data_IF_671926000964
#
_entry.id   IF_671926000964
#
_cell.length_a   1.000
_cell.length_b   1.000
_cell.length_c   1.000
_cell.angle_alpha   90.00
_cell.angle_beta   90.00
_cell.angle_gamma   90.00
#
_symmetry.space_group_name_H-M   'P 1'
#
loop_
_entity.id
_entity.type
_entity.pdbx_description
1 polymer ?
#
# COMPACT_ATOMS: atom_id res chain seq x y z
N UNK A 1 -7.94 2.94 -21.01
CA UNK A 1 -8.02 2.83 -19.95
C UNK A 1 -8.99 1.62 -19.69
N UNK A 2 -8.67 0.67 -18.72
CA UNK A 2 -8.95 -0.61 -18.29
C UNK A 2 -10.06 -0.95 -17.58
N UNK A 3 -10.81 0.17 -17.41
CA UNK A 3 -12.75 -0.06 -16.96
C UNK A 3 -13.39 0.48 -17.93
N UNK A 4 -14.31 0.02 -18.24
CA UNK A 4 -15.27 0.07 -19.44
C UNK A 4 -16.13 1.51 -18.76
N UNK A 5 -16.50 1.97 -17.32
CA UNK A 5 -17.06 2.36 -16.38
C UNK A 5 -17.02 2.95 -15.37
N UNK A 6 -16.92 4.16 -15.18
CA UNK A 6 -16.90 4.65 -13.53
C UNK A 6 -17.50 3.72 -12.39
N UNK A 7 -18.93 2.93 -12.86
CA UNK A 7 -19.12 1.88 -11.96
C UNK A 7 -18.04 0.63 -11.80
N UNK A 8 -17.19 0.22 -12.70
CA UNK A 8 -16.62 -0.96 -13.13
C UNK A 8 -15.10 -0.53 -12.01
N UNK A 9 -14.83 1.05 -11.85
CA UNK A 9 -13.80 1.57 -11.50
C UNK A 9 -13.99 1.42 -10.41
N UNK A 10 -15.56 2.20 -9.59
CA UNK A 10 -15.68 2.09 -8.10
C UNK A 10 -15.82 0.92 -7.58
N UNK A 11 -15.83 -0.53 -8.29
CA UNK A 11 -16.41 -1.76 -7.83
C UNK A 11 -14.84 -2.51 -7.64
N UNK A 12 -13.81 -1.99 -8.25
CA UNK A 12 -12.32 -2.42 -8.40
C UNK A 12 -11.62 -1.95 -6.70
N UNK A 13 -11.86 -0.98 -6.73
CA UNK A 13 -11.24 -0.09 -5.01
C UNK A 13 -12.49 -0.56 -4.06
N UNK A 14 -13.62 -1.38 -3.89
CA UNK A 14 -14.54 -1.18 -3.36
C UNK A 14 -13.90 -2.53 -2.32
N UNK A 15 -14.13 -2.43 -0.79
CA UNK A 15 -14.06 -3.12 0.59
C UNK A 15 -14.79 -4.46 -0.02
N UNK A 16 -14.37 -5.56 0.19
CA UNK A 16 -14.60 -6.86 0.23
C UNK A 16 -15.32 -6.90 1.38
N UNK A 17 -16.11 -8.62 1.68
CA UNK A 17 -16.92 -8.80 2.95
C UNK A 17 -15.87 -8.85 4.22
N UNK A 18 -14.42 -9.75 3.90
CA UNK A 18 -13.49 -9.97 5.13
C UNK A 18 -13.25 -8.41 5.42
N UNK A 19 -13.32 -7.45 4.79
CA UNK A 19 -12.86 -6.06 5.36
C UNK A 19 -14.06 -5.37 6.60
N UNK A 20 -15.48 -6.25 6.54
CA UNK A 20 -16.00 -5.74 7.68
C UNK A 20 -16.15 -7.07 8.47
N UNK A 21 -15.59 -7.79 8.56
CA UNK A 21 -15.42 -8.97 10.25
C UNK A 21 -14.49 -8.39 11.11
N UNK A 22 -15.27 -8.13 12.33
CA UNK A 22 -14.26 -8.35 13.48
C UNK A 22 -12.99 -9.00 13.93
N UNK A 23 -13.35 -10.62 13.85
CA UNK A 23 -12.37 -11.05 13.90
C UNK A 23 -10.68 -10.71 12.71
N UNK A 24 -11.11 -10.21 11.70
CA UNK A 24 -10.25 -9.83 10.73
C UNK A 24 -9.53 -8.72 11.25
N UNK A 25 -10.10 -7.81 11.47
CA UNK A 25 -9.68 -6.31 12.67
C UNK A 25 -8.71 -6.57 13.38
N UNK A 26 -9.69 -7.39 14.31
CA UNK A 26 -8.66 -8.07 15.38
C UNK A 26 -7.20 -8.63 14.75
N UNK A 27 -7.36 -9.48 13.84
CA UNK A 27 -6.04 -10.04 13.31
C UNK A 27 -5.11 -8.79 12.74
N UNK A 28 -5.35 -8.04 12.35
CA UNK A 28 -5.01 -7.01 11.15
C UNK A 28 -4.30 -5.74 12.55
N UNK A 29 -5.47 -5.62 13.71
CA UNK A 29 -4.72 -4.92 14.67
C UNK A 29 -3.36 -5.37 15.35
N UNK A 30 -3.68 -6.87 15.58
CA UNK A 30 -2.78 -7.59 16.69
C UNK A 30 -0.90 -7.31 15.50
N UNK A 31 -0.87 -6.88 14.79
CA UNK A 31 0.36 -6.24 13.73
C UNK A 31 0.72 -4.69 13.47
N UNK A 32 -0.75 -3.94 14.30
CA UNK A 32 -0.54 -2.00 14.81
C UNK A 32 0.83 -2.02 15.04
N UNK A 33 1.59 -1.13 14.51
CA UNK A 33 3.13 -1.10 15.16
C UNK A 33 3.21 0.72 15.71
N UNK A 34 3.09 0.54 17.40
CA UNK A 34 3.38 2.01 17.84
C UNK A 34 4.49 2.84 17.78
N UNK A 35 4.64 3.42 17.15
CA UNK A 35 6.06 4.54 17.11
C UNK A 35 6.76 4.63 18.43
N UNK A 36 6.07 3.80 19.29
CA UNK A 36 7.18 4.59 20.65
C UNK A 36 7.42 2.47 21.24
N UNK A 37 7.44 1.93 20.54
CA UNK A 37 7.41 0.57 20.99
C UNK A 37 9.21 0.73 21.14
N UNK A 38 9.63 -0.49 22.01
CA UNK A 38 10.91 -0.27 22.34
C UNK A 38 12.09 -1.38 21.39
N UNK A 39 11.27 -2.38 20.98
CA UNK A 39 11.43 -3.31 19.68
C UNK A 39 11.46 -2.76 18.05
N UNK A 40 10.87 -1.23 17.86
CA UNK A 40 10.20 -0.77 16.67
C UNK A 40 10.93 -1.08 15.60
N UNK A 41 12.60 -0.98 15.80
CA UNK A 41 13.13 -1.42 14.45
C UNK A 41 13.38 -3.41 14.39
N UNK A 42 12.82 -3.99 15.12
CA UNK A 42 12.58 -4.98 14.79
C UNK A 42 11.24 -5.79 13.85
N UNK A 43 10.74 -5.00 14.47
CA UNK A 43 9.07 -5.28 14.13
C UNK A 43 9.01 -3.88 12.85
N UNK A 44 10.04 -2.99 12.12
CA UNK A 44 9.77 -2.15 11.34
C UNK A 44 10.25 -3.17 10.00
N UNK A 45 11.40 -4.10 10.32
CA UNK A 45 12.24 -5.16 9.34
C UNK A 45 11.72 -6.33 9.13
N UNK A 46 10.64 -6.56 10.32
CA UNK A 46 9.36 -7.61 10.74
C UNK A 46 8.59 -7.27 9.50
N UNK A 47 8.13 -6.13 9.33
CA UNK A 47 6.92 -5.75 8.17
C UNK A 47 7.41 -5.56 7.16
N UNK A 48 8.85 -4.72 6.75
CA UNK A 48 9.40 -5.03 5.29
C UNK A 48 9.82 -6.57 4.64
N UNK A 49 10.09 -7.36 5.62
CA UNK A 49 9.99 -8.97 5.33
C UNK A 49 9.03 -9.09 4.87
N UNK A 50 7.74 -9.15 5.78
CA UNK A 50 6.31 -9.46 5.44
C UNK A 50 5.47 -8.92 3.83
N UNK A 51 6.11 -7.71 3.44
CA UNK A 51 5.76 -7.02 2.41
C UNK A 51 6.40 -7.77 1.33
N UNK A 52 7.95 -8.35 1.44
CA UNK A 52 8.41 -8.88 0.34
C UNK A 52 8.13 -10.21 0.44
N UNK A 53 7.74 -10.88 1.46
CA UNK A 53 7.22 -12.46 0.96
C UNK A 53 5.52 -12.41 0.65
N UNK A 54 5.07 -11.18 1.02
CA UNK A 54 3.54 -11.32 0.21
C UNK A 54 3.87 -10.50 -0.80
N UNK A 55 4.41 -9.80 -1.82
CA UNK A 55 4.76 -9.51 -2.86
C UNK A 55 5.94 -10.76 -3.85
N UNK A 56 6.33 -11.59 -3.35
CA UNK A 56 6.96 -12.80 -3.57
C UNK A 56 5.82 -13.94 -4.58
N UNK A 57 4.59 -13.66 -3.01
CA UNK A 57 3.62 -14.95 -3.37
C UNK A 57 2.66 -14.23 -4.60
N UNK A 58 3.04 -13.30 -4.99
CA UNK A 58 1.47 -12.52 -6.24
C UNK A 58 2.89 -12.19 -7.21
N UNK A 59 4.03 -12.48 -7.11
CA UNK A 59 5.18 -12.42 -8.46
C UNK A 59 5.02 -13.93 -8.89
N UNK A 60 4.94 -14.86 -7.85
CA UNK A 60 4.68 -16.59 -8.42
C UNK A 60 3.90 -17.26 -8.77
N UNK A 61 2.40 -16.29 -8.07
CA UNK A 61 1.29 -17.39 -8.09
C UNK A 61 0.07 -15.93 -8.86
N UNK A 62 0.24 -14.38 -8.51
CA UNK A 62 -0.76 -13.79 -8.99
C UNK A 62 -2.04 -13.96 -7.29
N UNK A 63 -1.57 -14.36 -6.29
CA UNK A 63 -2.17 -14.59 -5.16
C UNK A 63 -1.39 -14.80 -3.82
N UNK A 64 -1.91 -14.01 -3.23
CA UNK A 64 -1.80 -14.90 -1.67
C UNK A 64 -2.75 -15.71 -1.16
N UNK A 65 -2.69 -16.99 -0.28
CA UNK A 65 -3.71 -17.78 0.58
C UNK A 65 -3.71 -17.34 1.93
N UNK A 66 -2.24 -16.29 2.16
CA UNK A 66 -1.99 -16.44 3.82
C UNK A 66 -2.71 -15.43 4.36
N UNK A 67 -3.75 -15.69 4.78
CA UNK A 67 -4.43 -14.54 5.85
C UNK A 67 -3.67 -14.11 7.03
N UNK A 68 -2.18 -14.53 7.49
CA UNK A 68 -1.99 -14.05 8.28
C UNK A 68 -0.96 -13.30 7.71
N UNK A 69 -0.34 -13.76 7.26
CA UNK A 69 0.71 -12.71 6.25
C UNK A 69 0.16 -11.38 5.41
N UNK A 70 -1.67 -11.76 5.14
CA UNK A 70 -2.11 -10.27 4.80
C UNK A 70 -2.36 -9.24 5.38
N UNK A 71 -2.73 -10.19 6.48
CA UNK A 71 -3.53 -9.16 7.68
C UNK A 71 -2.24 -8.61 8.87
N UNK A 72 -1.24 -9.38 8.55
CA UNK A 72 0.24 -9.04 9.06
C UNK A 72 0.99 -7.57 8.33
N UNK A 73 0.73 -8.29 7.23
CA UNK A 73 1.71 -6.69 6.31
C UNK A 73 0.72 -5.50 6.46
N UNK A 74 -0.89 -5.42 6.57
CA UNK A 74 -1.77 -4.46 6.87
C UNK A 74 -2.04 -3.93 8.15
N UNK A 75 -1.47 -4.37 9.21
CA UNK A 75 -1.02 -3.79 10.22
C UNK A 75 -0.01 -3.20 10.39
N UNK A 76 0.99 -3.93 9.65
CA UNK A 76 2.85 -3.41 9.72
C UNK A 76 2.56 -1.67 8.79
N UNK A 77 2.23 -1.82 7.79
CA UNK A 77 1.57 -0.23 6.82
C UNK A 77 1.64 0.56 8.14
N UNK A 78 1.01 0.57 9.13
CA UNK A 78 0.39 1.68 10.23
C UNK A 78 2.07 2.69 10.48
N UNK A 79 3.07 1.81 10.38
CA UNK A 79 4.23 2.90 10.61
C UNK A 79 4.46 3.74 9.16
N UNK A 80 4.87 4.70 9.35
CA UNK A 80 5.27 5.34 8.09
C UNK A 80 6.96 4.68 7.35
N UNK A 81 8.08 4.01 8.50
CA UNK A 81 9.25 3.60 7.77
C UNK A 81 8.62 2.27 7.00
N UNK A 82 7.98 1.46 7.24
CA UNK A 82 7.47 0.26 7.00
C UNK A 82 6.55 0.78 5.63
N UNK A 83 5.58 1.23 5.51
CA UNK A 83 4.83 2.08 4.57
C UNK A 83 5.81 2.99 3.50
N UNK A 84 6.61 3.64 3.58
CA UNK A 84 7.35 4.04 2.76
C UNK A 84 8.57 3.32 2.14
N UNK A 85 9.09 1.81 2.74
CA UNK A 85 9.67 0.94 2.28
C UNK A 85 8.97 0.25 1.66
N UNK A 86 7.72 -0.06 1.51
CA UNK A 86 6.29 -0.59 0.27
C UNK A 86 6.46 0.08 -0.66
N UNK A 87 6.14 1.34 -0.33
CA UNK A 87 6.24 2.19 -1.39
C UNK A 87 7.61 2.12 -2.60
N UNK A 88 8.49 1.72 -1.74
CA UNK A 88 9.49 1.45 -2.69
C UNK A 88 10.15 0.47 -3.50
N UNK A 89 9.54 -0.80 -2.61
CA UNK A 89 10.33 -2.08 -2.84
C UNK A 89 9.90 -2.62 -3.84
N UNK A 90 9.12 -1.88 -5.46
CA UNK A 90 8.54 -2.76 -6.66
C UNK A 90 9.57 -1.69 -7.85
N UNK A 91 10.13 -2.70 -8.73
CA UNK A 91 10.54 -2.00 -9.71
C UNK A 91 9.92 -2.19 -11.18
N UNK A 92 10.23 -2.11 -12.20
CA UNK A 92 9.33 -2.08 -13.37
C UNK A 92 8.65 -3.94 -14.26
N UNK A 93 9.39 -4.13 -13.31
CA UNK A 93 9.56 -5.98 -14.09
C UNK A 93 8.45 -6.32 -12.92
N UNK A 94 8.30 -5.80 -11.31
CA UNK A 94 7.50 -6.29 -10.50
C UNK A 94 6.21 -5.49 -10.10
N UNK A 95 6.07 -4.24 -11.00
CA UNK A 95 4.83 -3.14 -10.47
C UNK A 95 3.77 -3.91 -11.52
N UNK A 96 3.10 -4.69 -12.08
CA UNK A 96 2.09 -5.35 -11.99
C UNK A 96 1.77 -6.34 -11.11
N UNK A 97 2.90 -7.18 -9.97
CA UNK A 97 2.26 -8.11 -9.47
C UNK A 97 1.94 -7.31 -7.75
N UNK A 98 2.71 -6.26 -8.14
CA UNK A 98 2.12 -5.55 -6.77
C UNK A 98 1.29 -4.26 -6.79
N UNK A 99 0.71 -3.93 -7.78
CA UNK A 99 -0.53 -3.72 -8.18
C UNK A 99 -1.44 -4.40 -8.29
N UNK A 100 -1.46 -5.95 -8.60
CA UNK A 100 -2.35 -6.41 -8.16
C UNK A 100 -2.44 -7.09 -6.10
N UNK A 101 -1.42 -6.92 -5.64
CA UNK A 101 -1.71 -7.23 -4.53
C UNK A 101 -1.73 -6.02 -3.83
N UNK A 102 -1.53 -4.92 -3.93
CA UNK A 102 -2.31 -3.92 -3.35
C UNK A 102 -3.39 -3.40 -3.76
N UNK A 103 -4.23 -3.75 -4.62
CA UNK A 103 -5.41 -3.89 -5.13
C UNK A 103 -6.15 -4.75 -4.22
N UNK A 104 -5.85 -6.17 -3.87
CA UNK A 104 -6.14 -7.51 -3.20
C UNK A 104 -5.95 -6.72 -1.55
N UNK A 105 -5.18 -5.67 -0.89
CA UNK A 105 -4.92 -5.70 0.52
C UNK A 105 -5.81 -4.33 0.17
N UNK A 106 -6.08 -3.18 -0.44
CA UNK A 106 -6.93 -1.95 -0.15
C UNK A 106 -8.59 -2.90 -0.44
N UNK A 107 -8.76 -3.82 -0.45
CA UNK A 107 -10.69 -3.83 -1.18
C UNK A 107 -10.26 -5.16 0.50
N UNK A 108 -9.35 -6.09 1.80
CA UNK A 108 -9.57 -6.73 2.46
C UNK A 108 -8.98 -5.53 3.56
N UNK A 109 -8.95 -4.16 3.64
CA UNK A 109 -8.34 -3.68 4.64
C UNK A 109 -9.52 -3.06 5.18
N UNK A 110 -9.74 -3.35 6.72
CA UNK A 110 -10.15 -3.07 7.68
C UNK A 110 -10.37 -1.73 7.97
N UNK A 111 -11.23 -0.97 8.54
CA UNK A 111 -11.38 0.75 8.93
C UNK A 111 -10.33 1.04 9.91
N UNK A 112 -9.38 2.21 9.76
CA UNK A 112 -8.56 2.82 9.94
C UNK A 112 -7.24 1.97 9.83
N UNK A 113 -7.24 1.05 8.60
CA UNK A 113 -5.96 0.24 8.24
C UNK A 113 -5.81 1.04 6.81
N UNK A 114 -6.87 1.42 6.07
CA UNK A 114 -7.20 1.26 4.53
C UNK A 114 -6.62 2.67 3.98
N UNK A 115 -5.93 3.67 5.00
CA UNK A 115 -5.63 4.84 4.12
C UNK A 115 -3.92 4.48 3.99
N UNK A 116 -2.98 3.64 4.31
CA UNK A 116 -1.71 3.37 3.78
C UNK A 116 -2.05 2.48 2.51
N UNK A 117 -2.55 1.37 2.48
CA UNK A 117 -2.40 0.70 1.25
C UNK A 117 -2.98 1.30 0.12
N UNK A 118 -4.35 2.10 0.65
CA UNK A 118 -4.87 3.10 -0.36
C UNK A 118 -4.06 3.84 -1.06
N UNK A 119 -2.90 4.19 -0.16
CA UNK A 119 -1.64 5.62 -0.98
C UNK A 119 -0.78 4.39 -1.83
N UNK A 120 -0.51 3.53 -1.72
CA UNK A 120 0.36 2.47 -2.45
C UNK A 120 -0.53 2.05 -3.77
N UNK A 121 -1.49 1.69 -3.47
CA UNK A 121 -1.84 1.72 -5.10
C UNK A 121 -2.72 2.52 -5.48
N UNK A 122 -2.67 3.83 -5.08
CA UNK A 122 -2.85 5.11 -5.95
C UNK A 122 -1.70 5.46 -6.46
N UNK A 123 -0.35 5.26 -5.74
CA UNK A 123 0.96 5.81 -6.19
C UNK A 123 1.14 4.63 -7.45
N UNK A 124 0.99 3.44 -7.35
CA UNK A 124 1.21 2.24 -8.55
C UNK A 124 0.67 2.88 -9.38
N UNK A 125 -0.95 2.99 -9.48
CA UNK A 125 -1.40 2.86 -10.73
C UNK A 125 -1.36 4.60 -11.46
N UNK A 126 -0.83 5.38 -10.69
CA UNK A 126 -0.22 6.79 -11.23
C UNK A 126 1.04 6.41 -12.24
N UNK A 127 1.85 6.12 -11.70
CA UNK A 127 3.20 4.98 -12.06
C UNK A 127 2.82 4.79 -13.72
N UNK A 128 2.03 3.79 -13.49
CA UNK A 128 1.32 3.19 -14.88
C UNK A 128 0.38 3.72 -15.86
N UNK A 129 -0.19 5.27 -15.41
CA UNK A 129 -0.67 5.85 -16.31
C UNK A 129 -2.30 5.88 -16.21
N UNK A 130 -2.39 5.04 -15.62
CA UNK A 130 -3.88 5.20 -14.31
C UNK A 130 -4.46 6.07 -13.76
N UNK A 131 -4.82 7.42 -14.19
CA UNK A 131 -4.99 8.55 -13.03
C UNK A 131 -6.30 8.46 -12.70
N UNK A 132 -7.46 7.57 -12.99
CA UNK A 132 -8.72 6.93 -12.77
C UNK A 132 -8.71 6.38 -11.67
N UNK A 133 -7.47 5.28 -12.14
CA UNK A 133 -7.55 4.37 -10.67
C UNK A 133 -6.50 4.81 -9.27
N UNK A 134 -5.60 5.81 -9.67
CA UNK A 134 -4.93 6.49 -8.89
C UNK A 134 -5.71 7.36 -7.89
N UNK A 135 -6.99 7.69 -8.54
CA UNK A 135 -7.64 9.15 -7.83
C UNK A 135 -8.85 7.95 -7.16
N UNK A 136 -8.89 7.00 -7.61
CA UNK A 136 -10.12 6.25 -6.63
C UNK A 136 -9.75 5.54 -5.53
N UNK A 137 -8.63 5.25 -5.52
CA UNK A 137 -7.97 4.47 -4.58
C UNK A 137 -7.07 5.62 -3.50
N UNK A 138 -7.18 7.03 -4.21
CA UNK A 138 -7.21 8.15 -3.37
C UNK A 138 -8.27 8.60 -2.15
N UNK A 139 -9.07 8.47 -3.02
CA UNK A 139 -10.41 8.56 -2.73
C UNK A 139 -10.65 7.61 -1.48
N UNK A 140 -10.36 6.43 -1.71
CA UNK A 140 -10.33 5.54 -0.18
C UNK A 140 -9.55 5.74 0.79
N UNK A 141 -8.38 6.51 0.32
CA UNK A 141 -7.87 7.10 1.57
C UNK A 141 -8.34 8.30 2.57
N UNK A 142 -8.78 9.09 1.88
CA UNK A 142 -9.43 10.08 2.37
C UNK A 142 -10.56 9.64 3.20
N UNK A 143 -11.55 9.08 2.67
CA UNK A 143 -12.89 8.24 3.55
C UNK A 143 -12.61 7.49 4.42
N UNK A 144 -10.83 7.26 4.61
CA UNK A 144 -10.32 6.64 6.15
C UNK A 144 -9.83 7.64 7.00
N UNK A 145 -8.85 8.36 6.59
CA UNK A 145 -8.55 8.90 6.80
C UNK A 145 -8.13 10.29 6.21
N UNK A 146 -9.18 11.45 6.10
CA UNK A 146 -8.96 12.98 5.68
C UNK A 146 -7.74 13.74 5.69
N UNK A 147 -7.01 13.41 6.56
CA UNK A 147 -5.84 13.84 6.77
C UNK A 147 -4.87 12.80 6.52
N UNK A 148 -4.74 12.16 6.07
CA UNK A 148 -3.50 11.50 6.16
C UNK A 148 -2.49 11.83 5.32
N UNK A 149 -1.28 12.29 5.40
CA UNK A 149 -0.11 12.72 4.92
C UNK A 149 0.39 11.90 4.23
N UNK A 150 0.21 10.92 3.67
CA UNK A 150 0.94 10.57 2.31
C UNK A 150 -0.31 10.63 1.21
N UNK A 151 -1.21 10.62 1.67
CA UNK A 151 -3.01 11.25 0.85
C UNK A 151 -2.99 12.82 0.40
N UNK A 152 -2.45 13.38 1.04
CA UNK A 152 -2.15 14.78 0.69
C UNK A 152 -1.13 15.01 -0.11
N UNK A 153 -0.07 14.03 -0.07
CA UNK A 153 1.22 14.64 -0.91
C UNK A 153 0.85 13.87 -2.37
N UNK A 154 0.43 12.92 -2.64
CA UNK A 154 0.00 12.05 -3.32
C UNK A 154 -1.00 13.24 -4.51
N UNK A 155 -2.30 13.75 -3.57
CA UNK A 155 -3.31 14.99 -4.20
C UNK A 155 -2.32 15.42 -4.97
N UNK A 156 -1.29 16.30 -4.14
CA UNK A 156 -0.83 16.94 -4.96
C UNK A 156 0.12 17.44 -5.90
N UNK A 157 0.86 15.83 -6.28
CA UNK A 157 1.19 15.27 -6.89
C UNK A 157 0.52 15.24 -8.24
N UNK A 158 -0.70 14.35 -8.19
CA UNK A 158 -1.81 13.85 -9.44
C UNK A 158 -2.19 15.73 -9.90
N UNK A 159 -2.73 16.39 -8.82
CA UNK A 159 -2.92 17.51 -9.42
C UNK A 159 -1.96 18.77 -9.83
N UNK A 160 -0.80 18.06 -10.06
CA UNK A 160 0.69 19.09 -10.68
C UNK A 160 0.79 18.62 -11.79
N UNK A 161 -0.22 17.24 -12.12
CA UNK A 161 0.03 16.43 -13.30
C UNK A 161 2.04 16.08 -13.83
N UNK A 162 2.56 15.66 -12.48
CA UNK A 162 4.44 15.50 -12.41
C UNK A 162 3.76 13.87 -13.67
N UNK A 163 4.60 14.03 -14.53
CA UNK A 163 4.95 12.75 -15.64
C UNK A 163 5.32 11.25 -14.38
N UNK A 164 4.59 10.23 -15.08
CA UNK A 164 4.58 9.47 -14.40
C UNK A 164 6.21 8.55 -13.96
N UNK A 165 7.32 9.10 -15.51
CA UNK A 165 8.46 8.38 -14.82
C UNK A 165 9.29 9.27 -13.92
N UNK A 166 8.77 10.61 -13.74
CA UNK A 166 9.50 11.77 -13.17
C UNK A 166 8.70 10.79 -11.44
N UNK A 167 7.72 11.36 -11.27
CA UNK A 167 7.06 9.88 -9.58
C UNK A 167 7.78 9.27 -9.55
N UNK A 168 8.39 8.01 -10.73
CA UNK A 168 8.90 6.70 -10.55
C UNK A 168 10.31 7.25 -9.99
N UNK A 169 11.02 7.97 -10.33
CA UNK A 169 12.47 8.14 -10.94
C UNK A 169 12.70 8.67 -9.32
N UNK A 170 12.12 10.20 -8.79
CA UNK A 170 12.15 10.36 -7.13
C UNK A 170 11.56 8.78 -6.27
N UNK A 171 10.61 8.11 -6.46
CA UNK A 171 10.58 7.08 -5.62
C UNK A 171 11.45 6.35 -5.54
N UNK A 172 12.32 5.54 -6.18
CA UNK A 172 13.46 4.83 -6.58
C UNK A 172 14.52 5.48 -6.16
N UNK A 173 14.59 6.45 -6.15
CA UNK A 173 15.88 7.27 -5.89
C UNK A 173 15.60 7.62 -3.77
N UNK A 174 14.24 7.59 -3.12
CA UNK A 174 14.17 7.31 -1.91
C UNK A 174 14.14 6.03 -1.23
N UNK A 175 14.27 5.69 -1.90
CA UNK A 175 14.14 3.96 -1.20
C UNK A 175 14.90 3.46 -0.99
N UNK A 176 16.45 3.79 -1.45
CA UNK A 176 17.71 3.27 -0.62
C UNK A 176 18.09 4.01 1.06
N UNK A 177 17.19 5.36 1.12
CA UNK A 177 17.05 5.73 2.52
C UNK A 177 16.75 5.30 3.13
N UNK A 178 15.37 4.81 2.79
CA UNK A 178 14.34 3.92 3.75
C UNK A 178 14.87 3.05 4.38
N UNK A 179 15.31 1.85 2.91
CA UNK A 179 16.43 0.53 3.41
C UNK A 179 17.51 0.66 4.73
N UNK A 180 18.12 2.28 4.26
CA UNK A 180 19.22 2.29 5.32
C UNK A 180 18.77 2.95 6.47
N UNK A 181 17.25 3.44 6.61
CA UNK A 181 16.80 3.85 8.27
C UNK A 181 16.43 2.37 8.94
N UNK A 182 15.78 1.01 8.03
CA UNK A 182 15.48 0.07 8.53
C UNK A 182 16.46 -0.81 8.88
N UNK A 183 17.56 -1.34 7.72
CA UNK A 183 18.15 -2.26 7.76
C UNK A 183 19.64 -1.24 8.72
N UNK A 184 20.18 -0.28 8.49
CA UNK A 184 21.53 0.34 8.91
C UNK A 184 22.39 -0.35 8.47
N UNK A 185 22.34 -0.06 7.15
CA UNK A 185 23.18 0.02 5.55
C UNK A 185 23.05 0.97 4.58
#
# INVERSE_FOLDING_TARGET
MPFATVAELRASVRSNLLSHEDQWLARVQSSFLDPTDPDLNAKQRDGATAVIDLANDFIARGISTDQDLIAHVLGRLSDIQVRDFALGSHDSESAQAYGVMWMHLLRSAPPGFIAPVACLAAALAYESGDGALARAALDRSFADDPTYSLALLLKRVFSAGWPPESFAGMRSELHPKVCAVIFGH
#
